data_IF_305602135210
#
_entry.id   IF_305602135210
#
_cell.length_a   1.000
_cell.length_b   1.000
_cell.length_c   1.000
_cell.angle_alpha   90.00
_cell.angle_beta   90.00
_cell.angle_gamma   90.00
#
_symmetry.space_group_name_H-M   'P 1'
#
loop_
_entity.id
_entity.type
_entity.pdbx_description
1 polymer ?
#
# COMPACT_ATOMS: atom_id res chain seq x y z
N UNK A 1 19.74 0.20 -18.86
CA UNK A 1 18.47 -0.28 -18.54
C UNK A 1 17.83 0.15 -17.39
N UNK A 2 16.97 0.94 -17.25
CA UNK A 2 16.12 1.57 -16.38
C UNK A 2 15.29 0.47 -15.81
N UNK A 3 15.65 -0.06 -14.42
CA UNK A 3 14.67 -1.84 -13.61
C UNK A 3 13.48 -0.65 -13.13
N UNK A 4 12.42 -0.22 -13.92
CA UNK A 4 11.18 -0.42 -13.66
C UNK A 4 10.68 -0.95 -12.09
N UNK A 5 10.72 -0.12 -11.02
CA UNK A 5 10.40 -0.75 -10.26
C UNK A 5 8.57 -1.02 -9.97
N UNK A 6 8.68 -2.16 -9.45
CA UNK A 6 7.09 -3.26 -10.01
C UNK A 6 6.46 -2.19 -8.64
N UNK A 7 5.19 -2.33 -8.90
CA UNK A 7 4.17 -2.12 -7.18
C UNK A 7 4.93 -2.89 -6.12
N UNK A 8 4.72 -3.88 -6.60
CA UNK A 8 5.68 -5.19 -5.26
C UNK A 8 6.78 -4.65 -5.06
N UNK A 9 7.44 -3.67 -5.98
CA UNK A 9 9.14 -3.41 -5.22
C UNK A 9 8.64 -2.82 -4.22
N UNK A 10 8.08 -1.72 -4.43
CA UNK A 10 7.78 -0.18 -3.49
C UNK A 10 7.13 -0.90 -2.21
N UNK A 11 6.11 -1.77 -2.35
CA UNK A 11 5.44 -2.40 -1.00
C UNK A 11 6.67 -3.27 -0.49
N UNK A 12 7.21 -3.76 -1.45
CA UNK A 12 8.37 -5.01 -0.77
C UNK A 12 9.51 -3.79 0.38
N UNK A 13 9.88 -2.76 -0.43
CA UNK A 13 10.80 -1.59 0.25
C UNK A 13 9.77 -1.08 1.57
N UNK A 14 8.51 -0.45 1.64
CA UNK A 14 7.89 -0.88 2.59
C UNK A 14 8.01 -1.67 3.85
N UNK A 15 7.53 -2.28 3.79
CA UNK A 15 7.39 -3.38 4.35
C UNK A 15 9.27 -3.69 4.80
N UNK A 16 10.08 -3.21 4.25
CA UNK A 16 11.59 -3.60 5.19
C UNK A 16 11.83 -2.31 5.80
N UNK A 17 11.36 -1.22 5.65
CA UNK A 17 11.49 0.04 6.83
C UNK A 17 10.86 -0.03 7.94
N UNK A 18 9.77 -0.82 8.30
CA UNK A 18 9.19 -1.07 8.94
C UNK A 18 9.48 -1.99 10.53
N UNK A 19 10.83 -2.58 10.41
CA UNK A 19 11.46 -3.57 11.09
C UNK A 19 12.62 -2.75 11.69
N UNK A 20 12.23 -1.71 12.77
CA UNK A 20 13.31 -1.40 14.06
C UNK A 20 11.84 -1.22 15.21
N UNK A 21 12.82 -1.99 16.08
CA UNK A 21 11.90 -1.85 17.31
C UNK A 21 11.04 -2.91 18.08
N UNK A 22 11.58 -4.24 17.89
CA UNK A 22 10.90 -5.00 19.13
C UNK A 22 12.16 -5.96 19.47
N UNK A 23 12.46 -5.36 21.14
CA UNK A 23 13.71 -5.98 22.39
C UNK A 23 12.78 -7.10 22.68
N UNK A 24 13.23 -8.28 22.48
CA UNK A 24 12.99 -9.39 23.46
C UNK A 24 14.51 -9.53 24.34
N UNK A 25 14.49 -9.58 25.36
CA UNK A 25 15.13 -9.90 26.04
C UNK A 25 14.20 -11.26 27.12
N UNK A 26 14.79 -12.23 27.16
CA UNK A 26 14.63 -13.24 28.36
C UNK A 26 13.26 -13.57 29.26
N UNK A 27 13.21 -15.09 28.56
CA UNK A 27 12.89 -16.67 29.60
C UNK A 27 11.69 -16.84 30.49
N UNK A 28 11.57 -17.59 30.19
CA UNK A 28 11.00 -19.34 31.20
C UNK A 28 9.75 -18.98 31.99
N UNK A 29 9.14 -20.24 31.91
CA UNK A 29 8.53 -21.40 32.83
C UNK A 29 6.88 -21.21 33.12
N UNK A 30 5.95 -22.31 32.31
CA UNK A 30 5.34 -23.35 33.05
C UNK A 30 4.90 -23.83 34.71
N UNK A 31 3.34 -23.65 34.97
CA UNK A 31 2.77 -24.62 35.29
C UNK A 31 1.52 -24.47 36.22
N UNK A 32 0.45 -24.97 35.42
CA UNK A 32 -0.91 -25.76 36.02
C UNK A 32 -1.76 -25.36 37.00
N UNK A 33 -2.99 -25.55 37.10
CA UNK A 33 -3.94 -26.39 37.22
C UNK A 33 -5.09 -25.79 38.18
N UNK A 34 -6.48 -26.04 37.86
CA UNK A 34 -7.74 -26.50 38.76
C UNK A 34 -8.43 -25.32 39.28
N UNK A 35 -10.15 -25.08 39.48
CA UNK A 35 -11.34 -25.69 38.87
C UNK A 35 -12.50 -24.89 39.22
N UNK A 36 -13.32 -25.08 37.93
CA UNK A 36 -14.67 -24.46 37.99
C UNK A 36 -15.34 -23.49 39.05
N UNK A 37 -16.71 -22.90 38.72
CA UNK A 37 -18.26 -23.25 38.55
C UNK A 37 -18.89 -21.78 37.44
N UNK A 38 -20.21 -22.31 37.17
CA UNK A 38 -21.30 -21.64 36.38
C UNK A 38 -21.43 -20.46 36.66
N UNK A 39 -22.27 -19.88 35.46
CA UNK A 39 -23.06 -18.74 35.55
C UNK A 39 -23.49 -18.38 34.33
N UNK A 40 -24.13 -18.65 32.84
CA UNK A 40 -24.77 -18.17 32.16
C UNK A 40 -24.34 -16.55 32.02
N UNK A 41 -24.60 -15.97 30.25
CA UNK A 41 -25.02 -15.50 29.37
C UNK A 41 -24.06 -13.73 29.59
N UNK A 42 -23.53 -13.66 27.91
CA UNK A 42 -23.37 -12.88 27.06
C UNK A 42 -21.95 -12.52 27.25
N UNK A 43 -21.13 -12.97 26.79
CA UNK A 43 -19.67 -12.27 26.39
C UNK A 43 -19.72 -11.78 24.96
N UNK A 44 -19.60 -10.84 24.88
CA UNK A 44 -19.17 -10.23 22.91
C UNK A 44 -17.59 -10.90 22.67
N UNK A 45 -17.48 -12.13 22.11
CA UNK A 45 -16.18 -12.53 21.95
C UNK A 45 -15.71 -11.91 20.37
N UNK A 46 -14.75 -11.02 21.01
CA UNK A 46 -14.22 -10.39 20.06
C UNK A 46 -13.04 -11.29 19.59
N UNK A 47 -13.28 -12.18 17.92
CA UNK A 47 -12.62 -13.32 17.56
C UNK A 47 -11.18 -12.59 16.62
N UNK A 48 -10.60 -11.51 17.98
CA UNK A 48 -8.85 -11.34 17.31
C UNK A 48 -8.38 -12.27 17.07
N UNK A 49 -7.85 -13.27 16.14
CA UNK A 49 -7.02 -14.24 16.12
C UNK A 49 -6.79 -14.82 15.08
N UNK A 50 -7.58 -14.56 13.92
CA UNK A 50 -7.15 -15.02 12.50
C UNK A 50 -6.66 -14.13 11.36
N UNK A 51 -5.47 -13.02 11.30
CA UNK A 51 -5.04 -12.59 9.85
C UNK A 51 -3.69 -13.15 9.96
N UNK A 52 -3.76 -14.04 9.68
CA UNK A 52 -2.50 -15.10 9.05
C UNK A 52 -1.59 -14.09 7.35
N UNK A 53 -1.05 -13.19 7.84
CA UNK A 53 -0.46 -12.90 6.13
C UNK A 53 -1.51 -11.90 5.57
N UNK A 54 -1.51 -10.47 5.70
CA UNK A 54 -2.21 -9.49 5.09
C UNK A 54 -1.07 -8.87 3.75
N UNK A 55 -0.04 -9.35 3.22
CA UNK A 55 0.40 -9.04 1.88
C UNK A 55 0.12 -8.93 0.80
N UNK A 56 -0.62 -9.88 0.16
CA UNK A 56 -1.29 -9.63 -0.75
C UNK A 56 -2.56 -8.39 -0.84
N UNK A 57 -3.21 -8.05 0.02
CA UNK A 57 -4.70 -7.26 -0.03
C UNK A 57 -3.56 -5.30 -0.24
N UNK A 58 -2.51 -5.31 0.34
CA UNK A 58 -1.91 -3.95 -0.30
C UNK A 58 -1.77 -3.95 -1.52
N UNK A 59 -0.72 -4.67 -2.02
CA UNK A 59 -0.93 -4.25 -3.65
C UNK A 59 -2.40 -4.48 -4.67
N UNK A 60 -3.01 -5.12 -4.18
CA UNK A 60 -4.32 -4.88 -4.16
C UNK A 60 -5.02 -3.82 -4.30
N UNK A 61 -4.78 -3.20 -2.87
CA UNK A 61 -4.99 -1.87 -2.52
C UNK A 61 -4.61 -0.82 -3.48
N UNK A 62 -3.32 -1.03 -3.89
CA UNK A 62 -2.94 0.39 -4.15
C UNK A 62 -3.52 0.27 -5.81
N UNK A 63 -3.51 -0.87 -6.37
CA UNK A 63 -3.89 -1.06 -7.83
C UNK A 63 -5.31 -0.67 -7.88
N UNK A 64 -5.89 -0.93 -6.87
CA UNK A 64 -7.58 -0.37 -6.80
C UNK A 64 -7.38 0.82 -6.80
N UNK A 65 -6.64 1.96 -6.21
CA UNK A 65 -6.76 3.47 -5.98
C UNK A 65 -6.48 3.41 -7.32
N UNK A 66 -5.07 2.84 -8.11
CA UNK A 66 -4.85 3.90 -9.05
C UNK A 66 -5.72 3.29 -10.44
N UNK A 67 -6.60 2.68 -10.38
CA UNK A 67 -7.89 2.18 -11.13
C UNK A 67 -9.19 3.11 -10.46
N UNK A 68 -9.17 3.32 -9.69
CA UNK A 68 -10.33 4.47 -9.40
C UNK A 68 -10.15 6.33 -9.87
N UNK A 69 -8.60 6.17 -9.54
CA UNK A 69 -8.33 7.34 -9.80
C UNK A 69 -8.29 7.60 -11.52
N UNK A 70 -7.81 6.30 -11.96
CA UNK A 70 -8.01 6.66 -13.79
C UNK A 70 -9.62 6.83 -14.20
N UNK A 71 -10.51 6.22 -13.77
CA UNK A 71 -11.73 6.63 -13.88
C UNK A 71 -12.28 7.97 -13.67
N UNK A 72 -11.97 8.57 -12.18
CA UNK A 72 -12.30 9.52 -11.76
C UNK A 72 -11.73 10.65 -13.25
N UNK A 73 -10.18 10.66 -13.73
CA UNK A 73 -9.69 10.99 -14.97
C UNK A 73 -10.46 10.78 -16.34
N UNK A 74 -10.84 9.61 -16.29
CA UNK A 74 -11.91 9.81 -17.53
C UNK A 74 -13.37 10.13 -17.35
N UNK A 75 -13.87 10.83 -15.98
CA UNK A 75 -15.31 11.20 -15.70
C UNK A 75 -14.58 12.94 -15.90
N UNK A 76 -13.65 13.09 -15.87
CA UNK A 76 -13.14 14.43 -16.50
C UNK A 76 -12.72 14.59 -18.11
N UNK A 77 -13.15 13.81 -18.68
CA UNK A 77 -13.05 14.00 -20.02
C UNK A 77 -11.22 13.28 -20.96
N UNK A 78 -10.77 12.71 -19.78
CA UNK A 78 -9.67 12.14 -20.02
C UNK A 78 -9.59 10.48 -20.37
N UNK A 79 -10.56 9.93 -21.51
CA UNK A 79 -11.16 9.03 -21.67
C UNK A 79 -9.87 7.75 -22.29
N UNK A 80 -8.12 7.79 -22.20
CA UNK A 80 -7.49 6.43 -22.05
C UNK A 80 -6.30 6.63 -21.12
N UNK A 81 -6.35 6.97 -19.60
CA UNK A 81 -6.25 6.68 -18.82
C UNK A 81 -5.93 5.61 -18.22
N UNK A 82 -4.81 4.73 -17.82
CA UNK A 82 -4.84 3.75 -16.95
C UNK A 82 -4.18 4.04 -15.77
N UNK A 83 -4.35 2.57 -15.14
CA UNK A 83 -3.85 2.53 -13.76
C UNK A 83 -2.56 2.29 -13.63
N UNK A 84 -2.14 1.28 -14.49
CA UNK A 84 -0.12 1.36 -14.84
C UNK A 84 0.07 2.83 -15.47
N UNK A 85 -0.42 3.72 -15.86
CA UNK A 85 -0.17 5.27 -15.96
C UNK A 85 0.01 5.74 -15.08
N UNK A 86 -1.28 5.96 -14.26
CA UNK A 86 -1.34 6.75 -12.82
C UNK A 86 -0.23 6.41 -11.98
N UNK A 87 0.02 4.53 -11.69
CA UNK A 87 0.93 4.02 -11.07
C UNK A 87 2.67 4.76 -11.25
N UNK A 88 2.67 4.59 -12.48
CA UNK A 88 4.00 5.20 -13.42
C UNK A 88 4.51 6.87 -12.97
N UNK A 89 2.91 7.62 -12.97
CA UNK A 89 3.17 8.62 -12.81
C UNK A 89 3.72 9.45 -11.50
N UNK A 90 3.13 8.50 -10.49
CA UNK A 90 3.45 8.52 -8.82
C UNK A 90 4.42 7.77 -8.36
N UNK A 91 4.70 6.99 -9.20
CA UNK A 91 6.08 6.42 -8.61
C UNK A 91 7.54 7.16 -9.21
N UNK A 92 7.48 8.24 -10.43
CA UNK A 92 7.93 9.44 -10.79
C UNK A 92 8.00 10.08 -9.59
N UNK A 93 6.76 10.72 -9.15
CA UNK A 93 6.94 11.71 -8.25
C UNK A 93 7.50 10.89 -6.95
N UNK A 94 7.50 9.84 -5.98
CA UNK A 94 7.95 9.31 -4.87
C UNK A 94 9.59 9.00 -4.71
N UNK A 95 10.09 8.63 -6.40
CA UNK A 95 11.41 9.17 -6.48
C UNK A 95 12.50 9.85 -5.71
N UNK A 96 11.68 10.99 -6.43
CA UNK A 96 12.36 12.77 -6.41
C UNK A 96 12.27 13.08 -4.74
N UNK A 97 11.17 12.15 -4.04
CA UNK A 97 11.33 12.52 -2.34
C UNK A 97 12.03 11.60 -2.08
N UNK A 98 12.89 10.69 -2.48
CA UNK A 98 13.34 9.19 -1.57
C UNK A 98 12.83 9.27 -0.17
N UNK A 99 11.09 8.75 -0.30
CA UNK A 99 10.36 8.49 0.64
C UNK A 99 9.54 7.55 0.37
N UNK A 100 9.77 6.28 0.90
CA UNK A 100 8.88 4.96 0.87
C UNK A 100 8.20 5.07 1.72
N UNK A 101 7.45 5.88 2.44
CA UNK A 101 6.45 5.97 3.39
C UNK A 101 4.95 5.39 2.49
N UNK A 102 4.26 4.46 3.38
CA UNK A 102 2.91 4.40 2.30
C UNK A 102 2.11 5.14 2.41
N UNK A 103 1.64 5.79 3.47
CA UNK A 103 0.76 6.88 3.83
C UNK A 103 0.61 8.30 2.88
N UNK A 104 2.26 8.56 2.01
CA UNK A 104 2.94 8.82 1.32
C UNK A 104 2.26 8.82 0.13
N UNK A 105 2.61 7.17 -0.67
CA UNK A 105 1.97 7.08 -1.89
C UNK A 105 0.45 6.93 -1.85
N UNK A 106 -0.39 6.30 -0.98
CA UNK A 106 -1.75 6.38 -1.08
C UNK A 106 -2.30 8.18 -1.10
N UNK A 107 -1.56 8.96 -0.34
CA UNK A 107 -1.63 10.64 -0.20
C UNK A 107 -1.79 10.88 -2.02
N UNK A 108 -0.18 10.23 -2.50
CA UNK A 108 -0.08 10.95 -4.07
C UNK A 108 -0.94 10.24 -4.88
N UNK A 109 -1.21 9.09 -4.75
CA UNK A 109 -2.53 8.79 -5.78
C UNK A 109 -3.99 9.35 -5.95
N UNK A 110 -4.23 9.86 -4.06
CA UNK A 110 -5.57 10.29 -3.80
C UNK A 110 -5.64 11.64 -4.49
N UNK A 111 -4.37 12.05 -4.15
CA UNK A 111 -4.24 13.71 -4.70
C UNK A 111 -3.68 14.23 -5.87
N UNK A 112 -3.71 13.22 -6.52
CA UNK A 112 -3.05 13.95 -8.19
C UNK A 112 -3.99 14.06 -9.15
N UNK A 113 -3.08 15.27 -9.58
CA UNK A 113 -4.32 16.39 -10.43
C UNK A 113 -3.92 15.60 -11.62
N UNK A 114 -5.07 16.35 -12.42
CA UNK A 114 -5.31 15.54 -14.10
C UNK A 114 -3.76 16.79 -14.30
N UNK A 115 -3.77 17.78 -14.40
CA UNK A 115 -2.78 18.61 -14.88
C UNK A 115 -1.22 18.15 -14.36
N UNK A 116 -0.98 17.30 -13.32
CA UNK A 116 -0.03 16.61 -12.97
C UNK A 116 0.51 15.90 -13.82
N UNK A 117 -0.46 15.10 -14.19
CA UNK A 117 -0.44 13.75 -14.90
C UNK A 117 -0.60 14.17 -16.56
N UNK A 118 -0.68 14.86 -17.00
CA UNK A 118 -0.79 15.67 -18.32
C UNK A 118 0.38 15.78 -18.59
N UNK A 119 1.66 16.93 -17.29
CA UNK A 119 2.57 17.06 -17.88
C UNK A 119 3.67 16.30 -17.30
N UNK A 120 3.31 14.78 -16.74
CA UNK A 120 4.11 13.93 -17.31
C UNK A 120 4.03 13.29 -18.31
N UNK A 121 2.72 12.53 -18.72
CA UNK A 121 2.57 11.79 -19.92
C UNK A 121 3.36 12.74 -21.15
N UNK A 122 2.91 14.07 -20.92
CA UNK A 122 4.33 14.92 -21.77
C UNK A 122 5.60 15.00 -22.29
N UNK A 123 6.30 14.94 -20.59
CA UNK A 123 7.77 14.47 -20.62
C UNK A 123 7.68 13.56 -20.76
N UNK A 124 7.17 12.21 -20.70
CA UNK A 124 7.53 11.39 -20.90
C UNK A 124 7.17 10.61 -22.38
N UNK A 125 6.12 11.45 -23.72
CA UNK A 125 6.14 11.41 -25.20
C UNK A 125 7.44 12.19 -25.66
N UNK A 126 8.40 13.40 -25.19
CA UNK A 126 9.64 13.51 -25.35
C UNK A 126 10.55 12.72 -25.04
N UNK A 127 10.67 11.47 -23.98
CA UNK A 127 11.24 10.77 -23.82
C UNK A 127 11.88 9.38 -24.76
N UNK A 128 10.71 9.38 -25.13
CA UNK A 128 10.18 8.14 -25.79
C UNK A 128 10.31 7.10 -24.84
N UNK A 129 8.45 6.65 -24.97
CA UNK A 129 8.59 5.21 -23.60
C UNK A 129 9.47 4.13 -24.02
N UNK A 130 9.93 4.33 -22.71
CA UNK A 130 11.24 3.10 -23.03
C UNK A 130 11.17 1.91 -22.13
#
# INVERSE_FOLDING_TARGET
>A
MSEQLDIKDVVAAARAGERDMVTESSSSTEKHREQEAHSSNNTVEAHDSDYPDRPLLLDQDIEMLCRSKAEEFWLLGYEQVTAEEIWECVLHKTRKQHTNQMHKVVNDILSLKVTDFMNYMTMQAYRGFS
#
